data_IF_413772494474
#
_entry.id   IF_413772494474
#
_cell.length_a   1.000
_cell.length_b   1.000
_cell.length_c   1.000
_cell.angle_alpha   90.00
_cell.angle_beta   90.00
_cell.angle_gamma   90.00
#
_symmetry.space_group_name_H-M   'P 1'
#
loop_
_entity.id
_entity.type
_entity.pdbx_description
1 polymer ?
#
# COMPACT_ATOMS: atom_id res chain seq x y z
N UNK A 1 -6.93 15.08 -7.12
CA UNK A 1 -6.68 14.04 -8.73
C UNK A 1 -6.82 13.25 -9.27
N UNK A 2 -6.20 12.63 -10.51
CA UNK A 2 -7.12 11.29 -11.31
C UNK A 2 -6.86 10.48 -10.36
N UNK A 3 -5.87 10.26 -9.57
CA UNK A 3 -5.21 9.11 -9.20
C UNK A 3 -5.80 8.85 -8.00
N UNK A 4 -6.77 9.61 -7.32
CA UNK A 4 -7.73 9.73 -6.21
C UNK A 4 -8.90 8.62 -6.81
N UNK A 5 -9.49 8.88 -8.05
CA UNK A 5 -10.54 7.92 -8.72
C UNK A 5 -10.13 6.38 -8.31
N UNK A 6 -10.70 6.16 -7.40
CA UNK A 6 -10.56 4.21 -7.38
C UNK A 6 -10.20 3.53 -8.23
N UNK A 7 -11.03 3.21 -9.78
CA UNK A 7 -11.13 2.76 -10.52
C UNK A 7 -9.95 2.83 -11.30
N UNK A 8 -9.23 3.72 -11.54
CA UNK A 8 -7.87 4.08 -12.04
C UNK A 8 -6.43 3.55 -11.58
N UNK A 9 -6.45 3.19 -9.92
CA UNK A 9 -5.21 3.40 -9.59
C UNK A 9 -4.93 2.15 -10.15
N UNK A 10 -4.60 0.95 -10.64
CA UNK A 10 -3.56 0.30 -11.69
C UNK A 10 -3.39 1.05 -12.91
N UNK A 11 -4.22 2.08 -13.15
CA UNK A 11 -3.53 2.88 -14.77
C UNK A 11 -1.95 3.72 -14.32
N UNK A 12 -1.68 4.07 -13.05
CA UNK A 12 -0.67 4.64 -12.81
C UNK A 12 0.66 3.60 -12.72
N UNK A 13 0.66 2.62 -12.65
CA UNK A 13 1.44 1.59 -12.77
C UNK A 13 2.84 2.01 -14.34
N UNK A 14 3.94 2.06 -14.10
CA UNK A 14 4.76 2.66 -15.26
C UNK A 14 4.77 4.31 -15.51
N UNK A 15 4.10 4.94 -14.06
CA UNK A 15 4.06 6.69 -14.99
C UNK A 15 4.72 7.09 -14.10
N UNK A 16 5.30 8.50 -14.18
CA UNK A 16 5.84 9.53 -13.24
C UNK A 16 5.62 8.88 -11.52
N UNK A 17 4.44 8.76 -10.91
CA UNK A 17 4.42 8.42 -9.96
C UNK A 17 4.51 7.11 -9.18
N UNK A 18 5.27 6.27 -10.21
CA UNK A 18 5.40 4.90 -10.11
C UNK A 18 7.08 5.18 -9.96
N UNK A 19 8.10 4.51 -8.84
CA UNK A 19 9.35 3.83 -8.52
C UNK A 19 9.93 2.60 -10.25
N UNK A 20 8.44 2.34 -10.44
CA UNK A 20 8.62 1.56 -11.62
C UNK A 20 9.48 0.86 -11.46
N UNK A 21 9.99 -0.11 -10.45
CA UNK A 21 10.83 -1.28 -10.23
C UNK A 21 10.48 -2.61 -10.89
N UNK A 22 11.67 -2.91 -10.87
CA UNK A 22 11.80 -4.78 -11.50
C UNK A 22 12.18 -5.53 -11.22
N UNK A 23 11.92 -7.18 -10.69
CA UNK A 23 13.45 -7.74 -10.30
C UNK A 23 14.22 -8.22 -11.24
N UNK A 24 15.64 -9.09 -10.72
CA UNK A 24 15.93 -9.32 -11.66
C UNK A 24 15.22 -10.64 -12.62
N UNK A 25 15.83 -11.23 -13.22
CA UNK A 25 15.16 -12.39 -13.85
C UNK A 25 15.10 -13.50 -13.19
N UNK A 26 13.91 -13.69 -13.18
CA UNK A 26 13.53 -15.15 -12.14
C UNK A 26 13.81 -16.41 -12.72
N UNK A 27 14.25 -17.07 -11.75
CA UNK A 27 14.97 -18.31 -12.31
C UNK A 27 13.69 -19.01 -12.12
N UNK A 28 12.95 -19.69 -11.48
CA UNK A 28 11.40 -20.44 -11.29
C UNK A 28 9.78 -19.74 -11.03
N UNK A 29 9.74 -18.65 -11.38
CA UNK A 29 8.94 -17.38 -11.68
C UNK A 29 8.79 -16.72 -13.13
N UNK A 30 7.81 -16.17 -13.34
CA UNK A 30 7.85 -15.01 -14.31
C UNK A 30 8.01 -15.49 -15.79
N UNK A 31 7.60 -16.46 -16.06
CA UNK A 31 7.61 -17.45 -17.45
C UNK A 31 6.78 -16.53 -18.29
N UNK A 32 5.85 -15.87 -18.05
CA UNK A 32 5.30 -14.99 -19.19
C UNK A 32 5.59 -13.30 -18.55
N UNK A 33 6.34 -13.19 -18.05
CA UNK A 33 6.59 -11.58 -18.20
C UNK A 33 7.96 -11.87 -19.17
N UNK A 34 8.29 -10.20 -19.66
CA UNK A 34 8.83 -9.98 -20.17
C UNK A 34 10.60 -10.24 -19.62
N UNK A 35 11.53 -10.91 -20.61
CA UNK A 35 12.80 -11.22 -19.27
C UNK A 35 12.74 -11.97 -18.08
N UNK A 36 11.54 -12.30 -18.17
CA UNK A 36 11.49 -13.08 -16.78
C UNK A 36 11.14 -12.19 -15.37
N UNK A 37 11.02 -10.93 -15.69
CA UNK A 37 11.17 -9.82 -14.75
C UNK A 37 9.66 -9.20 -14.12
N UNK A 38 9.41 -9.65 -13.06
CA UNK A 38 8.30 -9.41 -12.37
C UNK A 38 8.34 -7.73 -11.89
N UNK A 39 7.03 -6.87 -12.54
CA UNK A 39 7.15 -5.89 -12.68
C UNK A 39 6.80 -5.39 -11.22
N UNK A 40 7.15 -4.25 -10.27
CA UNK A 40 7.30 -4.25 -9.16
C UNK A 40 6.79 -2.36 -8.69
N UNK A 41 5.39 -2.15 -8.97
CA UNK A 41 4.79 -1.20 -8.82
C UNK A 41 5.02 -0.30 -7.01
N UNK A 42 5.59 0.63 -7.04
CA UNK A 42 5.96 1.62 -5.79
C UNK A 42 5.51 3.11 -5.75
N UNK A 43 4.97 3.73 -5.00
CA UNK A 43 4.25 4.75 -5.19
C UNK A 43 5.82 5.63 -4.54
N UNK A 44 5.66 6.97 -5.43
CA UNK A 44 6.86 7.79 -5.94
C UNK A 44 6.04 9.00 -5.45
N UNK A 45 6.37 10.27 -4.39
CA UNK A 45 5.11 11.00 -3.95
C UNK A 45 4.89 11.03 -3.13
N UNK A 46 4.37 12.24 -2.48
CA UNK A 46 3.68 12.58 -1.08
C UNK A 46 2.66 10.96 -1.30
N UNK A 47 3.18 10.47 0.26
CA UNK A 47 2.08 9.21 0.79
C UNK A 47 2.13 7.83 0.00
N UNK A 48 3.27 8.32 -0.98
CA UNK A 48 3.94 6.98 -1.09
C UNK A 48 3.27 5.97 -1.73
N UNK A 49 3.42 4.38 -1.53
CA UNK A 49 2.33 3.66 -2.63
C UNK A 49 0.83 3.57 -1.92
N UNK A 50 0.33 4.04 -1.23
CA UNK A 50 -0.78 4.09 -1.29
C UNK A 50 -1.40 5.57 -2.10
N UNK A 51 -0.35 5.86 -3.12
CA UNK A 51 -1.04 6.97 -3.91
C UNK A 51 -1.17 5.86 -5.04
N UNK A 52 -1.20 4.83 -4.79
CA UNK A 52 -1.49 4.12 -6.07
C UNK A 52 -1.95 2.07 -6.26
N UNK A 53 -2.06 1.67 -4.69
CA UNK A 53 -2.25 0.64 -4.05
C UNK A 53 -4.08 0.34 -4.39
N UNK A 54 -3.97 -0.89 -4.13
CA UNK A 54 -5.15 -1.56 -4.31
C UNK A 54 -6.73 -0.74 -3.84
N UNK A 55 -6.22 0.15 -2.64
CA UNK A 55 -7.15 0.88 -1.33
C UNK A 55 -7.29 -0.25 -0.24
N UNK A 56 -7.10 -1.72 -0.74
CA UNK A 56 -7.84 -2.74 -0.23
C UNK A 56 -7.55 -2.25 1.86
N UNK A 57 -8.62 -2.13 2.70
CA UNK A 57 -8.47 -1.98 3.91
C UNK A 57 -8.28 -3.08 4.72
N UNK A 58 -7.47 -4.02 5.02
CA UNK A 58 -6.82 -5.52 5.64
C UNK A 58 -6.32 -5.29 6.81
N UNK A 59 -6.12 -5.80 7.37
CA UNK A 59 -5.02 -6.23 8.82
C UNK A 59 -4.84 -7.65 8.66
N UNK A 60 -3.64 -7.74 9.29
CA UNK A 60 -2.84 -8.96 9.86
C UNK A 60 -3.57 -10.05 10.22
N UNK A 61 -3.18 -11.34 10.53
CA UNK A 61 -3.98 -12.34 11.44
C UNK A 61 -3.35 -11.86 12.79
N UNK A 62 -3.97 -11.98 13.78
CA UNK A 62 -3.55 -11.86 15.26
C UNK A 62 -2.19 -12.53 15.34
N UNK A 63 -1.99 -13.85 15.00
CA UNK A 63 -1.07 -14.83 15.03
C UNK A 63 0.13 -13.88 14.14
N UNK A 64 -0.06 -13.30 12.98
CA UNK A 64 1.10 -12.64 12.31
C UNK A 64 2.31 -11.52 13.28
N UNK A 65 1.15 -10.85 14.50
CA UNK A 65 1.90 -9.68 15.51
C UNK A 65 2.54 -10.61 16.40
N UNK A 66 1.98 -11.70 16.97
CA UNK A 66 2.29 -12.37 17.97
C UNK A 66 3.34 -13.13 17.77
N UNK A 67 3.19 -13.44 16.52
CA UNK A 67 4.55 -14.24 15.95
C UNK A 67 6.02 -13.47 15.73
N UNK A 68 5.85 -12.10 15.63
CA UNK A 68 6.88 -10.95 15.65
C UNK A 68 7.40 -10.95 16.98
N UNK A 69 6.22 -10.48 17.96
CA UNK A 69 7.20 -10.79 19.32
C UNK A 69 7.79 -11.86 19.55
N UNK A 70 7.18 -13.22 19.58
CA UNK A 70 7.89 -14.47 20.28
C UNK A 70 9.06 -14.34 20.16
N UNK A 71 9.77 -14.07 18.81
CA UNK A 71 11.69 -13.66 18.43
C UNK A 71 12.23 -12.90 18.99
N UNK A 72 11.57 -11.74 19.97
CA UNK A 72 12.13 -10.52 20.89
C UNK A 72 11.41 -9.30 20.12
N UNK A 73 10.17 -8.90 19.52
CA UNK A 73 10.22 -7.73 18.71
C UNK A 73 8.66 -7.35 20.35
N UNK A 74 9.28 -7.01 21.33
CA UNK A 74 8.78 -6.95 22.35
C UNK A 74 7.78 -5.47 22.21
N UNK A 75 6.37 -5.66 22.48
CA UNK A 75 5.17 -4.24 22.32
C UNK A 75 4.96 -4.77 20.96
N UNK A 76 5.45 -6.14 20.19
CA UNK A 76 4.18 -5.99 18.83
C UNK A 76 3.19 -7.04 18.87
N UNK A 77 2.65 -7.64 19.86
CA UNK A 77 1.61 -9.00 19.79
C UNK A 77 0.37 -8.11 19.30
N UNK A 78 -0.53 -8.91 19.08
CA UNK A 78 -2.00 -8.26 18.16
C UNK A 78 -2.44 -7.49 19.38
N UNK A 79 -2.16 -7.85 21.03
CA UNK A 79 -2.75 -6.73 21.71
C UNK A 79 -2.01 -5.45 22.21
N UNK A 80 -0.72 -5.15 21.85
CA UNK A 80 0.08 -4.07 21.82
C UNK A 80 -0.70 -3.32 20.40
N UNK A 81 -0.55 -4.10 18.91
CA UNK A 81 -0.52 -3.23 17.89
C UNK A 81 -2.24 -2.80 18.06
N UNK A 82 -3.06 -3.41 18.41
CA UNK A 82 -4.59 -3.12 18.01
C UNK A 82 -4.80 -1.62 18.73
N UNK A 83 -4.74 -0.89 19.68
CA UNK A 83 -4.69 0.41 20.25
C UNK A 83 -4.71 1.19 18.36
N UNK A 84 -3.55 1.04 18.30
CA UNK A 84 -3.12 1.86 16.88
C UNK A 84 -3.66 1.67 15.81
N UNK A 85 -4.33 0.43 15.64
CA UNK A 85 -5.45 -0.05 14.43
C UNK A 85 -6.69 0.91 14.55
N UNK A 86 -6.90 0.77 16.35
CA UNK A 86 -8.20 1.94 16.18
C UNK A 86 -8.28 2.60 16.28
N UNK A 87 -6.66 3.62 16.46
CA UNK A 87 -6.40 4.81 16.37
C UNK A 87 -6.72 5.49 15.46
N UNK A 88 -6.27 4.57 13.90
CA UNK A 88 -5.61 4.82 12.64
C UNK A 88 -7.14 5.08 11.88
N UNK A 89 -8.12 4.16 12.43
CA UNK A 89 -9.80 4.00 11.45
C UNK A 89 -10.61 5.12 11.96
N UNK A 90 -11.02 5.40 11.06
CA UNK A 90 -12.62 6.41 10.50
C UNK A 90 -13.06 5.08 10.02
N UNK A 91 -13.69 4.47 10.64
CA UNK A 91 -14.93 3.53 10.12
C UNK A 91 -16.28 3.93 10.20
N UNK A 92 -16.57 3.65 8.53
CA UNK A 92 -18.16 4.27 8.36
C UNK A 92 -19.01 3.32 7.86
N UNK A 93 -18.89 2.07 8.08
CA UNK A 93 -19.72 0.92 8.15
C UNK A 93 -20.58 0.94 9.76
N UNK A 94 -21.45 0.85 9.86
CA UNK A 94 -22.12 1.00 11.48
C UNK A 94 -21.85 -0.46 11.98
N UNK A 95 -22.20 -1.90 10.95
CA UNK A 95 -21.97 -3.18 11.21
C UNK A 95 -20.82 -3.65 12.09
N UNK A 96 -19.77 -2.82 11.51
CA UNK A 96 -18.35 -2.81 11.77
C UNK A 96 -18.38 -2.62 13.73
N UNK A 97 -18.99 -1.66 13.55
CA UNK A 97 -18.93 -0.50 15.02
C UNK A 97 -19.05 -1.46 16.52
N UNK A 98 -19.75 -2.26 16.03
CA UNK A 98 -20.33 -3.04 17.10
C UNK A 98 -19.74 -3.82 17.71
N UNK A 99 -18.69 -4.56 17.38
CA UNK A 99 -17.80 -5.78 17.23
C UNK A 99 -17.07 -5.54 18.37
N UNK A 100 -16.66 -4.50 18.62
CA UNK A 100 -15.34 -3.90 19.53
C UNK A 100 -14.11 -4.12 18.31
N UNK A 101 -14.26 -4.79 17.31
CA UNK A 101 -12.42 -4.11 16.84
C UNK A 101 -12.55 -3.00 16.00
N UNK A 102 -13.65 -2.51 16.06
CA UNK A 102 -13.31 -1.23 15.01
C UNK A 102 -13.89 -0.01 15.86
N UNK A 103 -12.91 1.30 15.00
CA UNK A 103 -12.88 3.02 15.85
C UNK A 103 -13.54 4.09 14.29
N UNK A 104 -13.84 4.69 14.99
CA UNK A 104 -14.05 5.85 14.03
C UNK A 104 -13.30 7.18 14.61
N UNK A 105 -13.22 8.30 13.61
CA UNK A 105 -12.38 9.25 14.03
C UNK A 105 -11.36 9.71 13.55
N UNK A 106 -10.51 8.24 13.22
CA UNK A 106 -9.00 8.15 12.78
C UNK A 106 -8.66 9.26 11.27
N UNK A 107 -7.54 8.99 11.58
CA UNK A 107 -7.12 9.66 10.13
C UNK A 107 -7.32 8.90 8.83
N UNK A 108 -7.53 7.87 8.87
CA UNK A 108 -7.78 6.58 7.65
C UNK A 108 -9.30 6.13 7.52
N UNK A 109 -9.93 6.97 6.58
CA UNK A 109 -11.19 6.24 6.69
C UNK A 109 -11.45 5.29 6.07
N UNK A 110 -12.33 4.00 6.77
CA UNK A 110 -12.64 2.82 6.14
C UNK A 110 -13.50 2.42 5.63
N UNK A 111 -14.43 2.55 4.40
CA UNK A 111 -15.76 2.39 3.99
C UNK A 111 -15.68 1.13 2.84
N UNK A 112 -16.84 0.68 2.58
CA UNK A 112 -17.54 -0.27 1.55
C UNK A 112 -17.25 0.79 0.24
N UNK A 113 -17.14 0.09 -0.96
CA UNK A 113 -17.14 0.60 -2.07
C UNK A 113 -18.88 1.28 -2.44
N UNK A 114 -19.32 2.10 -3.18
CA UNK A 114 -20.58 2.42 -3.20
C UNK A 114 -20.91 2.04 -4.33
N UNK A 115 -20.27 0.70 -5.08
CA UNK A 115 -20.56 0.34 -5.69
C UNK A 115 -20.46 -1.33 -5.99
N UNK A 116 -21.95 -2.23 -5.60
CA UNK A 116 -21.76 -3.58 -5.94
C UNK A 116 -21.43 -3.95 -7.12
N UNK A 117 -20.61 -5.24 -7.47
CA UNK A 117 -20.14 -5.88 -8.45
C UNK A 117 -21.39 -7.35 -8.40
N UNK A 118 -21.18 -7.43 -10.08
CA UNK A 118 -22.15 -8.20 -10.08
C UNK A 118 -21.68 -9.90 -9.62
N UNK A 119 -20.38 -10.03 -8.82
CA UNK A 119 -20.17 -11.18 -9.06
C UNK A 119 -20.72 -11.19 -7.51
N UNK A 120 -20.31 -10.41 -6.37
CA UNK A 120 -20.50 -10.20 -5.21
C UNK A 120 -21.36 -11.55 -4.80
N UNK A 121 -22.57 -11.05 -4.99
CA UNK A 121 -23.89 -11.90 -4.47
C UNK A 121 -23.81 -13.58 -4.71
N UNK A 122 -23.61 -13.56 -6.34
CA UNK A 122 -22.89 -15.14 -6.33
C UNK A 122 -21.77 -15.34 -5.78
N UNK A 123 -20.85 -14.79 -5.48
CA UNK A 123 -19.63 -15.54 -4.52
C UNK A 123 -20.39 -15.70 -3.60
N UNK A 124 -21.19 -14.83 -2.67
CA UNK A 124 -21.46 -14.97 -1.18
C UNK A 124 -22.35 -16.03 -0.92
N UNK A 125 -23.19 -16.34 -1.88
CA UNK A 125 -24.29 -17.47 -1.92
C UNK A 125 -23.62 -18.85 -1.96
N UNK A 126 -22.63 -18.76 -3.05
CA UNK A 126 -21.74 -20.23 -3.12
C UNK A 126 -20.83 -20.53 -1.82
N UNK A 127 -20.29 -19.90 -1.12
CA UNK A 127 -19.34 -19.80 -0.20
C UNK A 127 -20.45 -19.78 0.73
N UNK A 128 -21.83 -19.54 0.99
CA UNK A 128 -22.29 -19.92 2.22
C UNK A 128 -23.22 -21.57 2.07
N UNK A 129 -23.38 -21.70 0.66
CA UNK A 129 -23.54 -23.12 -0.06
C UNK A 129 -22.16 -23.94 0.81
N UNK A 130 -21.19 -23.49 0.40
CA UNK A 130 -19.97 -24.58 0.77
C UNK A 130 -19.75 -24.51 2.44
N UNK A 131 -20.56 -23.94 3.00
CA UNK A 131 -20.25 -23.61 4.49
C UNK A 131 -19.29 -22.89 5.41
N UNK A 132 -19.22 -22.15 4.61
CA UNK A 132 -18.32 -20.69 4.96
C UNK A 132 -18.92 -19.38 5.70
N UNK A 133 -18.68 -19.03 6.18
CA UNK A 133 -19.18 -17.75 7.00
C UNK A 133 -18.42 -16.77 6.18
N UNK A 134 -19.31 -15.96 6.00
CA UNK A 134 -19.62 -13.96 5.72
C UNK A 134 -19.11 -13.45 6.48
N UNK A 135 -18.34 -12.92 7.48
CA UNK A 135 -18.01 -12.24 8.15
C UNK A 135 -16.80 -10.98 8.24
N UNK A 136 -16.52 -10.18 9.53
CA UNK A 136 -15.47 -9.52 9.53
C UNK A 136 -13.95 -9.99 9.58
N UNK A 137 -13.10 -9.74 8.67
CA UNK A 137 -11.72 -9.95 8.28
C UNK A 137 -10.87 -9.58 9.15
N UNK A 138 -11.55 -7.93 10.22
CA UNK A 138 -10.36 -7.38 10.89
C UNK A 138 -10.83 -7.32 12.26
N UNK A 139 -11.88 -9.18 12.21
CA UNK A 139 -12.81 -8.80 13.76
C UNK A 139 -11.81 -10.43 14.15
N UNK A 140 -12.65 -10.39 15.16
CA UNK A 140 -12.31 -12.12 16.11
C UNK A 140 -11.60 -13.40 15.17
N UNK A 141 -12.44 -13.63 14.23
CA UNK A 141 -12.48 -14.67 13.56
C UNK A 141 -12.07 -14.41 11.79
N UNK A 142 -10.75 -14.42 11.17
CA UNK A 142 -10.28 -14.43 9.80
C UNK A 142 -10.17 -15.10 8.78
N UNK A 143 -10.72 -16.35 9.00
CA UNK A 143 -11.02 -17.47 7.76
C UNK A 143 -12.53 -17.16 7.84
N UNK A 144 -12.31 -16.99 6.73
CA UNK A 144 -14.04 -16.56 5.99
C UNK A 144 -14.35 -16.07 4.65
N UNK A 145 -15.56 -15.79 4.19
CA UNK A 145 -16.03 -14.44 3.26
C UNK A 145 -16.29 -13.16 3.55
N UNK A 146 -15.56 -11.90 2.60
CA UNK A 146 -16.42 -10.73 3.63
C UNK A 146 -16.52 -9.62 2.82
N UNK A 147 -16.66 -9.15 2.53
CA UNK A 147 -17.03 -7.22 2.34
C UNK A 147 -16.34 -7.07 1.95
N UNK A 148 -15.17 -6.29 0.95
CA UNK A 148 -14.02 -5.78 1.02
C UNK A 148 -13.84 -4.11 1.56
N UNK A 149 -13.58 -3.74 2.53
CA UNK A 149 -13.32 -2.40 2.69
C UNK A 149 -12.10 -1.99 1.69
N UNK A 150 -12.00 -0.45 1.96
CA UNK A 150 -11.38 0.26 1.13
C UNK A 150 -10.82 1.34 2.15
N UNK A 151 -9.72 1.86 1.78
CA UNK A 151 -9.40 3.01 2.48
C UNK A 151 -9.34 4.15 1.58
N UNK A 152 -10.74 4.66 2.05
CA UNK A 152 -11.92 5.82 0.59
C UNK A 152 -12.42 6.91 1.72
N UNK A 153 -12.22 7.54 0.80
CA UNK A 153 -13.12 8.87 2.02
C UNK A 153 -14.25 9.73 0.81
N UNK A 154 -15.65 9.30 1.15
CA UNK A 154 -16.60 10.07 -0.15
C UNK A 154 -15.92 9.76 -1.45
N UNK A 155 -15.80 8.16 -1.24
CA UNK A 155 -15.84 7.55 -3.07
C UNK A 155 -14.33 7.94 -3.71
N UNK A 156 -13.33 8.50 -2.84
CA UNK A 156 -12.70 8.93 -3.26
C UNK A 156 -10.98 8.05 -2.52
N UNK A 157 -10.16 7.79 -3.23
CA UNK A 157 -8.67 7.30 -2.56
C UNK A 157 -8.31 8.50 -1.25
N UNK A 158 -8.31 7.53 0.01
CA UNK A 158 -7.55 8.12 1.08
C UNK A 158 -6.40 7.82 1.49
N UNK A 159 -5.91 8.12 0.98
CA UNK A 159 -4.03 8.31 0.62
C UNK A 159 -3.41 8.48 2.41
N UNK A 160 -1.72 8.12 1.94
CA UNK A 160 -1.54 8.49 4.03
C UNK A 160 -1.63 10.02 3.74
N UNK A 161 -0.89 10.43 2.59
CA UNK A 161 -0.95 12.15 2.40
C UNK A 161 -1.66 13.06 2.64
N UNK A 162 -3.13 12.34 2.25
CA UNK A 162 -4.71 13.19 2.33
C UNK A 162 -4.85 12.85 3.99
N UNK A 163 -4.57 11.92 4.35
CA UNK A 163 -5.25 11.23 5.94
C UNK A 163 -4.25 12.24 6.85
N UNK A 164 -2.65 12.12 6.86
CA UNK A 164 -1.91 12.77 7.77
C UNK A 164 -1.24 14.16 7.17
N UNK A 165 -0.53 14.42 6.05
CA UNK A 165 0.04 15.32 5.39
C UNK A 165 -0.66 16.58 5.52
N UNK A 166 -1.85 16.34 4.95
CA UNK A 166 -3.07 17.64 3.96
C UNK A 166 -3.40 18.28 5.50
N UNK A 167 -4.06 18.00 6.92
CA UNK A 167 -4.92 18.56 7.81
C UNK A 167 -3.94 19.06 8.53
N UNK A 168 -1.85 18.50 8.46
CA UNK A 168 -0.86 19.31 9.03
C UNK A 168 0.20 20.06 8.46
N UNK A 169 -0.36 20.40 7.00
CA UNK A 169 0.85 20.90 6.14
C UNK A 169 0.82 22.38 6.49
N UNK A 170 -0.32 23.08 7.20
CA UNK A 170 0.05 24.36 7.92
C UNK A 170 0.71 24.79 9.30
N UNK A 171 1.28 23.54 9.81
CA UNK A 171 1.78 23.85 10.85
C UNK A 171 3.07 23.80 11.30
N UNK A 172 3.32 25.34 11.81
CA UNK A 172 5.09 25.51 11.63
C UNK A 172 5.74 25.09 12.18
N UNK A 173 5.54 23.88 12.34
CA UNK A 173 6.76 23.06 13.54
C UNK A 173 6.86 21.81 12.01
N UNK A 174 6.23 21.54 10.74
CA UNK A 174 6.47 20.41 10.11
C UNK A 174 6.85 21.42 8.65
N UNK A 175 8.22 21.26 7.85
CA UNK A 175 8.54 20.99 6.48
C UNK A 175 8.00 20.18 6.13
N UNK A 176 7.49 19.84 4.73
CA UNK A 176 7.09 18.86 3.76
C UNK A 176 8.43 19.39 2.34
N UNK A 177 8.92 18.63 1.86
CA UNK A 177 9.56 19.22 1.08
C UNK A 177 9.42 18.11 -0.09
N UNK A 178 8.66 18.37 -0.51
CA UNK A 178 8.38 17.07 -2.00
C UNK A 178 9.44 17.59 -3.51
N UNK A 179 9.79 16.30 -3.85
CA UNK A 179 10.94 16.45 -5.15
C UNK A 179 12.32 16.30 -4.16
N UNK A 180 12.65 16.36 -2.99
CA UNK A 180 13.61 15.94 -2.50
C UNK A 180 14.05 14.53 -2.36
N UNK A 181 15.19 14.23 -3.03
CA UNK A 181 15.79 12.59 -3.28
C UNK A 181 16.79 12.65 -2.44
N UNK A 182 16.44 12.05 -1.03
CA UNK A 182 17.70 11.36 -0.05
C UNK A 182 19.00 10.34 -0.99
N UNK A 183 19.81 10.83 -0.40
CA UNK A 183 21.30 10.22 -1.25
C UNK A 183 21.60 9.08 -0.39
N UNK A 184 21.95 9.45 1.45
CA UNK A 184 22.82 9.33 1.84
C UNK A 184 22.20 9.53 3.46
N UNK A 185 22.94 8.96 4.06
CA UNK A 185 22.64 9.37 6.10
C UNK A 185 23.83 10.23 6.29
N UNK A 186 24.09 11.09 6.98
CA UNK A 186 25.25 11.62 7.49
C UNK A 186 25.27 11.14 8.85
N UNK A 187 26.74 10.73 9.27
CA UNK A 187 26.85 10.10 10.57
C UNK A 187 27.99 10.84 11.54
N UNK A 188 28.39 10.90 12.49
CA UNK A 188 29.27 11.37 13.54
C UNK A 188 29.92 9.83 14.66
N UNK A 189 30.77 9.35 13.86
CA UNK A 189 31.08 8.48 14.46
C UNK A 189 29.81 6.85 14.08
N UNK A 190 28.82 6.97 15.32
CA UNK A 190 27.99 5.35 14.73
C UNK A 190 26.44 6.59 15.15
N UNK A 191 26.61 7.76 15.38
CA UNK A 191 24.99 8.45 15.18
C UNK A 191 24.74 9.26 14.38
N UNK A 192 23.45 9.01 13.55
CA UNK A 192 22.87 9.79 12.30
C UNK A 192 22.91 10.89 12.76
N UNK A 193 23.37 11.95 12.04
CA UNK A 193 23.57 13.26 12.41
C UNK A 193 22.73 14.11 11.10
N UNK A 194 21.87 13.65 10.14
CA UNK A 194 21.66 14.15 9.13
C UNK A 194 21.11 13.27 8.29
N UNK A 195 20.90 13.90 7.00
CA UNK A 195 20.85 14.00 5.13
C UNK A 195 21.28 14.64 4.47
N UNK A 196 21.83 14.28 3.40
CA UNK A 196 22.15 14.38 1.94
C UNK A 196 21.20 13.95 1.05
N UNK A 197 20.81 15.36 0.10
CA UNK A 197 19.19 14.59 -0.57
C UNK A 197 20.02 15.73 -2.12
N UNK A 198 18.97 15.18 -3.42
CA UNK A 198 18.81 16.34 -4.37
C UNK A 198 17.86 16.82 -4.32
N UNK A 199 17.74 18.40 -4.42
CA UNK A 199 16.69 19.16 -4.56
C UNK A 199 17.10 19.97 -5.50
N UNK A 200 15.98 20.30 -6.55
CA UNK A 200 16.04 21.01 -7.42
C UNK A 200 17.54 21.43 -8.54
N UNK A 201 18.40 20.15 -8.49
CA UNK A 201 19.10 19.46 -8.95
C UNK A 201 20.76 20.38 -8.29
N UNK A 202 20.43 20.76 -6.85
CA UNK A 202 21.42 21.08 -6.13
C UNK A 202 21.50 20.02 -5.10
N UNK A 203 22.95 19.53 -4.80
CA UNK A 203 22.87 18.59 -3.37
C UNK A 203 23.29 19.55 -1.97
N UNK A 204 21.80 19.38 -1.70
CA UNK A 204 21.77 19.47 -0.04
C UNK A 204 21.90 18.76 1.45
N UNK A 205 21.67 19.46 2.34
CA UNK A 205 22.43 18.73 3.60
C UNK A 205 21.37 19.50 4.56
N UNK A 206 20.65 18.57 5.48
CA UNK A 206 20.22 18.80 6.95
C UNK A 206 20.67 18.29 7.36
N UNK A 207 20.61 19.06 8.98
CA UNK A 207 21.29 18.10 10.22
C UNK A 207 19.97 18.29 11.06
N UNK A 208 20.14 16.24 12.04
CA UNK A 208 18.31 16.19 12.62
C UNK A 208 19.62 16.32 14.44
N UNK A 209 19.13 17.15 15.19
CA UNK A 209 18.76 16.84 16.26
C UNK A 209 18.68 15.99 17.62
N UNK A 210 18.20 15.13 16.54
CA UNK A 210 17.64 14.29 17.59
C UNK A 210 17.82 13.22 17.07
N UNK A 211 16.88 12.56 16.13
CA UNK A 211 16.67 11.08 14.90
C UNK A 211 16.44 11.62 13.51
N UNK A 212 17.43 10.48 13.25
CA UNK A 212 16.40 10.41 11.27
C UNK A 212 16.04 9.22 11.41
N UNK A 213 14.75 9.28 10.87
CA UNK A 213 13.77 8.21 10.83
C UNK A 213 13.59 7.72 9.01
N UNK A 214 13.75 6.42 9.08
CA UNK A 214 13.62 6.42 7.74
C UNK A 214 12.72 5.93 7.22
N UNK A 215 11.85 5.78 5.97
CA UNK A 215 10.50 5.81 6.02
C UNK A 215 10.57 5.65 4.28
N UNK A 216 11.33 5.14 3.82
CA UNK A 216 11.64 5.40 2.05
C UNK A 216 10.82 3.81 1.67
N UNK A 217 10.23 3.02 2.45
CA UNK A 217 9.82 1.74 2.09
C UNK A 217 11.24 0.66 1.98
N UNK A 218 10.14 -1.07 1.50
CA UNK A 218 10.99 -1.87 1.68
C UNK A 218 12.33 -1.84 0.74
N UNK A 219 12.32 -1.12 -0.40
CA UNK A 219 13.37 -1.57 -1.33
C UNK A 219 14.34 -0.03 -1.02
N UNK A 220 14.10 1.26 -0.88
CA UNK A 220 14.49 2.39 -0.72
C UNK A 220 14.98 1.98 0.63
N UNK A 221 14.70 1.76 1.25
CA UNK A 221 15.42 2.09 3.25
C UNK A 221 16.27 1.23 2.61
N UNK A 222 16.16 -0.32 2.35
CA UNK A 222 17.56 -1.19 2.04
C UNK A 222 18.48 -0.25 1.11
N UNK A 223 18.39 -0.11 -0.02
CA UNK A 223 19.10 0.53 -0.68
C UNK A 223 19.92 1.66 0.34
N UNK A 224 19.23 3.11 0.74
CA UNK A 224 19.93 3.92 0.91
C UNK A 224 20.45 3.82 2.63
N UNK A 225 20.21 2.73 3.50
CA UNK A 225 21.18 2.62 4.51
C UNK A 225 22.23 1.69 3.78
N UNK A 226 22.50 0.86 2.59
CA UNK A 226 23.82 0.24 1.86
C UNK A 226 24.23 1.49 1.59
N UNK A 227 24.23 2.65 0.98
CA UNK A 227 24.37 3.55 0.42
C UNK A 227 24.95 4.78 1.47
N UNK A 228 24.35 4.25 2.51
CA UNK A 228 24.92 4.79 3.47
C UNK A 228 25.92 4.43 4.91
N UNK A 229 26.60 3.01 4.16
CA UNK A 229 27.26 2.38 4.64
C UNK A 229 26.90 1.22 5.62
N UNK A 230 25.70 1.31 5.89
CA UNK A 230 25.05 0.42 6.81
C UNK A 230 24.48 -1.28 5.74
N UNK A 231 24.76 -2.23 5.94
CA UNK A 231 24.91 -3.12 4.95
C UNK A 231 25.80 -4.04 4.95
N UNK A 232 26.00 -5.56 4.36
CA UNK A 232 26.44 -6.49 4.50
C UNK A 232 27.98 -6.04 3.75
N UNK A 233 29.06 -6.05 4.90
CA UNK A 233 29.93 -5.45 4.57
C UNK A 233 31.18 -5.69 3.68
N UNK A 234 30.96 -7.34 2.92
CA UNK A 234 31.44 -7.51 1.58
C UNK A 234 30.49 -7.20 0.47
N UNK A 235 29.26 -6.70 0.34
CA UNK A 235 28.67 -6.03 -0.76
C UNK A 235 28.90 -4.42 -0.93
N UNK A 236 28.83 -3.71 0.32
CA UNK A 236 30.07 -2.38 0.26
C UNK A 236 31.25 -2.36 -0.06
N UNK A 237 32.12 -2.89 0.22
CA UNK A 237 33.58 -2.89 -0.51
C UNK A 237 33.56 -2.98 -1.61
N UNK A 238 32.65 -4.10 -2.34
CA UNK A 238 32.48 -4.03 -3.85
C UNK A 238 32.33 -2.95 -4.69
N UNK A 239 31.45 -1.65 -3.76
CA UNK A 239 30.96 -0.55 -4.23
C UNK A 239 31.80 0.44 -3.79
N UNK A 240 33.02 0.15 -3.29
CA UNK A 240 34.26 1.16 -2.32
C UNK A 240 33.03 2.25 -1.59
N UNK A 241 32.24 1.62 -0.56
CA UNK A 241 31.25 2.01 0.34
C UNK A 241 31.91 1.69 1.44
N UNK A 242 32.29 3.28 2.34
CA UNK A 242 32.81 2.58 3.92
C UNK A 242 31.80 2.42 4.22
N UNK A 243 32.08 0.99 6.11
CA UNK A 243 31.14 0.42 6.20
C UNK A 243 31.07 1.08 7.81
N UNK A 244 30.16 1.78 8.37
CA UNK A 244 29.65 2.17 9.31
C UNK A 244 29.10 1.18 10.56
N UNK A 245 28.62 0.06 9.61
CA UNK A 245 27.59 -0.88 10.59
C UNK A 245 27.93 -2.64 9.85
N UNK A 246 28.51 -3.11 9.73
CA UNK A 246 28.16 -4.73 9.28
C UNK A 246 27.02 -5.41 9.08
N UNK A 247 25.60 -5.60 8.70
CA UNK A 247 24.29 -5.72 8.86
C UNK A 247 24.14 -6.40 8.01
N UNK A 248 23.16 -7.68 7.71
CA UNK A 248 22.29 -8.31 6.58
C UNK A 248 21.09 -6.86 5.96
N UNK A 249 21.21 -6.32 5.83
CA UNK A 249 20.87 -4.91 5.12
C UNK A 249 20.52 -5.83 4.09
N UNK A 250 18.56 -5.67 3.67
CA UNK A 250 18.61 -6.15 2.25
C UNK A 250 18.05 -7.34 2.05
N UNK A 251 18.29 -8.42 2.97
CA UNK A 251 17.98 -9.70 3.28
C UNK A 251 16.57 -9.93 4.00
N UNK A 252 15.98 -11.70 3.72
CA UNK A 252 14.79 -11.46 4.51
C UNK A 252 13.41 -10.51 3.73
N UNK A 253 13.75 -10.65 2.15
CA UNK A 253 12.71 -9.89 1.67
C UNK A 253 11.75 -10.91 1.59
N UNK A 254 10.58 -10.45 2.05
CA UNK A 254 9.52 -11.81 1.37
C UNK A 254 7.80 -10.50 0.91
N UNK A 255 7.46 -11.16 0.27
CA UNK A 255 6.39 -10.51 -0.56
C UNK A 255 5.24 -11.78 -0.83
N UNK A 256 3.70 -11.40 -1.11
CA UNK A 256 2.80 -12.12 -1.38
C UNK A 256 2.48 -12.44 -3.07
N UNK A 257 2.76 -13.63 -3.53
CA UNK A 257 3.06 -14.15 -4.58
C UNK A 257 1.64 -14.52 -5.48
N UNK A 258 0.90 -13.78 -6.14
CA UNK A 258 -0.15 -14.10 -6.92
C UNK A 258 0.05 -14.64 -8.34
N UNK A 259 -0.96 -15.36 -8.57
CA UNK A 259 -1.54 -15.56 -9.56
C UNK A 259 -2.36 -15.31 -10.23
N UNK A 260 -3.23 -14.04 -11.04
CA UNK A 260 -4.69 -14.06 -11.51
C UNK A 260 -5.20 -14.96 -12.69
N UNK A 261 -6.30 -15.70 -12.03
CA UNK A 261 -7.34 -16.32 -13.01
C UNK A 261 -8.79 -15.76 -13.58
N UNK A 262 -8.92 -15.88 -14.66
CA UNK A 262 -9.55 -15.12 -15.12
C UNK A 262 -11.05 -16.18 -15.88
N UNK A 263 -12.24 -15.31 -15.42
CA UNK A 263 -13.67 -16.12 -16.23
C UNK A 263 -14.33 -15.15 -16.62
N UNK A 264 -15.15 -15.61 -17.55
CA UNK A 264 -16.17 -15.15 -18.57
C UNK A 264 -17.23 -15.19 -18.05
N UNK A 265 -17.72 -13.63 -17.46
CA UNK A 265 -19.59 -13.39 -16.94
C UNK A 265 -20.35 -13.00 -17.79
N UNK A 266 -21.41 -13.03 -17.98
CA UNK A 266 -22.41 -12.38 -18.77
C UNK A 266 -22.92 -11.32 -18.11
N UNK A 267 -21.78 -10.00 -18.57
CA UNK A 267 -22.22 -8.58 -18.13
C UNK A 267 -20.84 -7.91 -18.44
N UNK A 268 -21.20 -6.59 -18.98
CA UNK A 268 -20.78 -5.74 -19.75
C UNK A 268 -19.27 -5.60 -19.21
N UNK A 269 -18.22 -5.49 -20.12
CA UNK A 269 -17.04 -5.31 -19.48
C UNK A 269 -16.79 -4.35 -18.79
N UNK A 270 -15.70 -4.30 -17.85
CA UNK A 270 -15.44 -2.85 -16.83
C UNK A 270 -14.87 -1.95 -17.99
N UNK A 271 -14.09 -2.41 -18.67
CA UNK A 271 -13.57 -1.06 -19.22
C UNK A 271 -14.25 -0.88 -20.10
N UNK A 272 -15.12 -1.03 -20.65
CA UNK A 272 -16.68 -0.56 -21.26
C UNK A 272 -17.17 0.59 -20.35
N UNK A 273 -17.78 0.17 -19.31
CA UNK A 273 -18.69 0.77 -18.12
C UNK A 273 -17.76 2.20 -17.56
N UNK A 274 -16.33 2.18 -17.75
CA UNK A 274 -15.32 3.01 -16.93
C UNK A 274 -15.31 4.20 -18.26
N UNK A 275 -15.97 3.72 -19.49
CA UNK A 275 -15.67 4.49 -20.69
C UNK A 275 -16.85 5.32 -20.81
N UNK A 276 -18.14 4.65 -20.04
CA UNK A 276 -20.05 5.19 -20.20
C UNK A 276 -19.56 6.63 -19.88
N UNK A 277 -20.15 7.68 -20.32
CA UNK A 277 -19.90 9.12 -20.13
C UNK A 277 -21.33 9.21 -19.04
N UNK A 278 -22.15 8.70 -18.22
CA UNK A 278 -23.15 8.51 -18.01
C UNK A 278 -22.73 8.43 -16.36
N UNK A 279 -21.85 6.97 -16.41
CA UNK A 279 -21.14 6.77 -15.23
C UNK A 279 -20.03 7.78 -14.85
N UNK A 280 -18.94 8.13 -15.61
CA UNK A 280 -18.35 9.03 -15.57
C UNK A 280 -19.01 10.78 -15.02
N UNK A 281 -20.20 11.00 -15.49
CA UNK A 281 -21.12 11.84 -14.81
C UNK A 281 -21.65 11.68 -13.65
N UNK A 282 -22.43 10.34 -13.17
CA UNK A 282 -22.63 9.85 -12.10
C UNK A 282 -21.27 10.06 -10.81
N UNK A 283 -20.23 9.94 -11.27
CA UNK A 283 -19.01 9.90 -10.30
C UNK A 283 -18.84 11.61 -9.89
N UNK A 284 -18.65 12.45 -10.97
CA UNK A 284 -18.52 13.47 -11.04
C UNK A 284 -19.02 14.45 -10.10
N UNK A 285 -20.44 14.12 -10.29
CA UNK A 285 -21.46 14.95 -9.34
C UNK A 285 -21.80 14.52 -8.35
N UNK A 286 -21.53 13.48 -8.31
CA UNK A 286 -22.25 12.34 -6.63
C UNK A 286 -20.99 11.64 -6.29
N UNK A 287 -20.23 11.04 -6.63
CA UNK A 287 -18.91 10.47 -5.97
C UNK A 287 -19.79 8.93 -5.59
N UNK A 288 -20.50 8.72 -6.62
CA UNK A 288 -21.11 7.16 -6.44
C UNK A 288 -20.92 6.50 -8.25
N UNK A 289 -21.35 4.80 -8.09
CA UNK A 289 -21.11 4.72 -9.40
C UNK A 289 -19.91 3.41 -9.35
N UNK A 290 -20.00 2.83 -10.48
CA UNK A 290 -18.61 1.74 -10.82
C UNK A 290 -17.25 2.57 -10.85
N UNK A 291 -17.26 3.68 -11.38
CA UNK A 291 -15.83 4.47 -11.11
C UNK A 291 -15.21 4.86 -9.70
N UNK A 292 -16.20 4.30 -8.79
CA UNK A 292 -15.96 4.20 -7.04
C UNK A 292 -15.05 2.82 -6.45
N UNK A 293 -15.05 2.00 -7.35
CA UNK A 293 -14.66 0.53 -7.52
C UNK A 293 -13.16 0.44 -6.81
N UNK A 294 -12.67 -0.37 -6.14
CA UNK A 294 -10.90 -0.32 -6.52
C UNK A 294 -10.84 -1.77 -6.19
N UNK A 295 -11.76 -2.86 -6.90
CA UNK A 295 -11.89 -4.31 -6.94
C UNK A 295 -12.21 -4.53 -8.39
N UNK A 296 -11.16 -4.91 -9.23
CA UNK A 296 -11.47 -4.72 -10.53
C UNK A 296 -11.36 -6.66 -11.04
N UNK A 297 -12.56 -7.17 -11.05
CA UNK A 297 -12.86 -8.07 -11.83
C UNK A 297 -12.42 -7.73 -13.59
N UNK A 298 -11.35 -7.83 -13.78
CA UNK A 298 -11.23 -8.15 -15.09
C UNK A 298 -11.58 -8.74 -15.66
N UNK A 299 -13.03 -8.45 -16.50
CA UNK A 299 -13.64 -9.28 -17.60
C UNK A 299 -13.21 -9.21 -18.92
N UNK A 300 -12.62 -10.33 -19.44
CA UNK A 300 -11.78 -10.14 -20.37
C UNK A 300 -13.42 -10.96 -21.37
N UNK A 301 -13.62 -10.53 -22.59
CA UNK A 301 -14.78 -10.84 -24.07
C UNK A 301 -15.10 -11.99 -24.32
N UNK A 302 -15.59 -12.57 -24.44
CA UNK A 302 -15.56 -14.34 -24.98
C UNK A 302 -14.58 -13.74 -26.65
N UNK A 303 -14.07 -14.49 -26.43
CA UNK A 303 -13.51 -14.73 -28.25
C UNK A 303 -14.04 -15.96 -29.12
N UNK A 304 -14.96 -15.14 -30.03
CA UNK A 304 -15.67 -16.33 -30.58
C UNK A 304 -14.79 -16.97 -31.34
N UNK A 305 -14.86 -18.60 -31.00
CA UNK A 305 -13.96 -19.77 -31.92
C UNK A 305 -14.48 -19.70 -32.75
#
# INVERSE_FOLDING_TARGET
>A
MINDIPALGRFFWNTDIDWQFKTVPQKHAAYFHSNKQVIWPSGKGLGGSSLLNAMLYVRGNHKDYDDWEAPGAKGWSYEDVLPYFLKLEDNKDPDYLENGYHASGGPITAEKPRYEGEIKNPIREAAQQMGYKVLDSNAEYQTGFYDHQGSIRNGQRCSTAKAYLVPAENRTNLDIVGGAYTKKVLFDGKRAVGVQFDYQNDECEVRARREVIMSAGTTNTAQLLMLSGIGPKKHLEKFDIPVIADLPVGDNFQDHCGFPMSFVLDAKPLKDKLNDTDNIMEYINNRTGIVTTFISSSLREKVDS
#
